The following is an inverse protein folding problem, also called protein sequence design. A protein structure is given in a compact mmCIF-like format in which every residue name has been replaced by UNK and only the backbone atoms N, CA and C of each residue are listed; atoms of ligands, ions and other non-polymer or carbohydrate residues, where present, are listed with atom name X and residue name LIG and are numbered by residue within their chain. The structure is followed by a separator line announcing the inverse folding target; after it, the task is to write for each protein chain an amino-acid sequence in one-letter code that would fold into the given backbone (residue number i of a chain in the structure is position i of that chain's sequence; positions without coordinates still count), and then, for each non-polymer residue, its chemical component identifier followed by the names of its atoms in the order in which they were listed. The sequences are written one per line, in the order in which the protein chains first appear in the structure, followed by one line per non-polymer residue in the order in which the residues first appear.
data_IF_950898285068
#
_entry.id   IF_950898285068
#
_cell.length_a   1.000
_cell.length_b   1.000
_cell.length_c   1.000
_cell.angle_alpha   90.00
_cell.angle_beta   90.00
_cell.angle_gamma   90.00
#
_symmetry.space_group_name_H-M   'P 1'
#
loop_
_entity.id
_entity.type
_entity.pdbx_description
1 polymer ?
#
# COMPACT_ATOMS: atom_id res chain seq x y z
N UNK A 1 -26.76 -7.73 35.76
CA UNK A 1 -26.38 -8.26 34.59
C UNK A 1 -25.58 -7.35 33.29
N UNK A 2 -24.59 -6.82 33.68
CA UNK A 2 -23.76 -6.16 33.06
C UNK A 2 -24.16 -6.89 31.43
N UNK A 3 -24.15 -6.40 30.15
CA UNK A 3 -23.84 -7.06 28.77
C UNK A 3 -23.19 -6.40 28.68
N UNK A 4 -21.97 -7.11 28.67
CA UNK A 4 -20.60 -7.19 27.99
C UNK A 4 -21.18 -6.60 26.11
N UNK A 5 -20.58 -5.36 26.43
CA UNK A 5 -20.22 -5.07 24.68
C UNK A 5 -19.56 -6.17 23.81
N UNK A 6 -20.10 -7.14 23.18
CA UNK A 6 -19.45 -7.60 22.36
C UNK A 6 -18.55 -7.28 21.53
N UNK A 7 -17.77 -6.40 21.34
CA UNK A 7 -17.41 -5.56 20.57
C UNK A 7 -17.65 -6.25 19.02
N UNK A 8 -18.01 -5.46 18.26
CA UNK A 8 -18.55 -5.43 16.78
C UNK A 8 -17.84 -6.15 15.98
N UNK A 9 -18.25 -7.05 15.20
CA UNK A 9 -16.60 -8.08 14.66
C UNK A 9 -16.23 -7.54 13.70
N UNK A 10 -14.65 -7.61 13.18
CA UNK A 10 -14.06 -7.16 12.29
C UNK A 10 -12.75 -7.77 12.08
N UNK A 11 -12.29 -7.83 10.81
CA UNK A 11 -11.35 -8.18 9.95
C UNK A 11 -10.01 -7.15 10.09
N UNK A 12 -9.25 -7.47 10.31
CA UNK A 12 -8.03 -6.74 10.59
C UNK A 12 -7.29 -7.01 9.14
N UNK A 13 -7.04 -5.66 8.56
CA UNK A 13 -6.99 -5.62 6.87
C UNK A 13 -5.49 -4.69 7.07
N UNK A 14 -4.41 -5.08 6.01
CA UNK A 14 -3.15 -4.25 5.60
C UNK A 14 -3.47 -3.53 4.05
N UNK A 15 -3.36 -2.22 3.91
CA UNK A 15 -3.08 -1.90 2.93
C UNK A 15 -1.31 -1.76 2.36
N UNK A 16 -1.15 -2.38 1.47
CA UNK A 16 0.28 -1.78 0.44
C UNK A 16 -0.37 -1.38 -0.43
N UNK A 17 0.46 -0.06 -1.09
CA UNK A 17 0.02 1.20 -1.76
C UNK A 17 1.61 1.53 -2.65
N UNK A 18 1.24 1.51 -4.01
CA UNK A 18 2.50 1.98 -5.03
C UNK A 18 1.66 2.91 -6.72
N UNK A 19 2.41 3.52 -6.98
CA UNK A 19 1.94 4.21 -8.01
C UNK A 19 2.68 4.33 -9.19
N UNK A 20 2.39 4.30 -10.30
CA UNK A 20 2.58 4.20 -11.58
C UNK A 20 2.52 5.24 -12.30
N UNK A 21 3.59 5.86 -13.47
CA UNK A 21 3.91 7.05 -14.30
C UNK A 21 2.85 7.80 -13.46
N UNK A 22 3.11 8.39 -12.56
CA UNK A 22 2.98 9.95 -11.83
C UNK A 22 3.43 11.11 -12.90
N UNK A 23 2.57 12.00 -12.61
CA UNK A 23 3.14 13.35 -13.37
C UNK A 23 3.85 14.37 -12.47
N UNK A 24 5.19 14.60 -13.03
CA UNK A 24 5.79 15.25 -12.65
C UNK A 24 5.37 17.33 -12.56
N UNK A 25 5.20 17.31 -10.90
CA UNK A 25 4.28 18.77 -10.70
C UNK A 25 5.15 19.72 -9.61
N UNK A 26 6.21 18.93 -9.97
CA UNK A 26 7.92 20.52 -9.74
C UNK A 26 8.05 20.58 -11.04
N UNK A 27 8.94 22.30 -11.24
CA UNK A 27 9.42 22.72 -12.16
C UNK A 27 10.96 22.65 -12.16
N UNK A 28 11.53 22.71 -11.35
CA UNK A 28 12.93 22.77 -10.90
C UNK A 28 13.81 21.70 -10.17
N UNK A 29 13.08 21.00 -9.60
CA UNK A 29 13.28 19.12 -9.89
C UNK A 29 12.32 18.30 -9.99
N UNK A 30 12.63 17.10 -9.43
CA UNK A 30 11.78 16.01 -9.58
C UNK A 30 11.34 15.55 -8.42
N UNK A 31 9.50 15.30 -8.99
CA UNK A 31 8.51 15.04 -7.19
C UNK A 31 9.44 13.79 -6.36
N UNK A 32 9.16 14.70 -5.49
CA UNK A 32 9.02 13.16 -4.02
C UNK A 32 7.80 12.98 -3.40
N UNK A 33 7.39 11.72 -3.81
CA UNK A 33 6.17 11.57 -3.54
C UNK A 33 6.10 10.93 -2.29
N UNK A 34 4.57 11.26 -1.57
CA UNK A 34 4.10 10.47 -0.55
C UNK A 34 2.33 10.35 -0.77
N UNK A 35 1.93 9.50 0.30
CA UNK A 35 0.38 9.12 -0.22
C UNK A 35 -0.09 9.60 1.01
N UNK A 36 -1.29 10.30 1.72
CA UNK A 36 -2.10 10.15 3.17
C UNK A 36 -3.17 9.27 2.46
N UNK A 37 -3.37 8.49 3.57
CA UNK A 37 -4.77 7.31 3.36
C UNK A 37 -5.37 8.22 4.76
N UNK A 38 -6.53 8.19 4.01
CA UNK A 38 -7.73 8.63 4.80
C UNK A 38 -9.37 7.61 4.92
N UNK A 39 -10.24 7.14 5.70
CA UNK A 39 -11.45 6.85 6.14
C UNK A 39 -12.43 7.98 6.10
N UNK A 40 -13.85 7.52 5.53
CA UNK A 40 -14.93 8.27 5.83
C UNK A 40 -16.18 6.72 6.07
N UNK A 41 -17.11 6.44 6.71
CA UNK A 41 -17.53 5.72 6.62
C UNK A 41 -18.51 6.20 6.00
N UNK A 42 -18.96 5.53 4.79
CA UNK A 42 -19.94 5.67 3.53
C UNK A 42 -21.73 6.07 4.21
N UNK A 43 -22.01 5.30 5.40
CA UNK A 43 -23.49 4.99 5.56
C UNK A 43 -24.09 6.31 5.93
N UNK A 44 -23.05 7.47 6.38
CA UNK A 44 -24.01 8.81 6.83
C UNK A 44 -23.86 9.34 5.62
N UNK A 45 -25.06 9.71 4.75
CA UNK A 45 -25.30 10.22 3.66
C UNK A 45 -24.41 12.07 3.60
N UNK A 46 -24.23 12.19 5.08
CA UNK A 46 -23.21 13.29 5.02
C UNK A 46 -21.60 13.57 6.21
N UNK A 47 -21.65 12.48 6.40
CA UNK A 47 -20.33 12.67 6.76
C UNK A 47 -19.08 12.70 5.61
N UNK A 48 -18.33 13.81 5.30
CA UNK A 48 -17.56 14.44 4.93
C UNK A 48 -16.33 14.46 5.95
N UNK A 49 -15.92 14.66 6.98
CA UNK A 49 -15.26 14.24 7.63
C UNK A 49 -14.44 12.76 6.98
N UNK A 50 -13.29 13.60 6.36
CA UNK A 50 -12.08 12.04 6.47
C UNK A 50 -10.90 11.93 7.63
N UNK A 51 -11.17 10.66 7.89
CA UNK A 51 -10.02 10.46 9.39
C UNK A 51 -8.82 9.95 8.47
N UNK A 52 -7.88 10.87 8.73
CA UNK A 52 -6.75 10.11 8.01
C UNK A 52 -6.24 8.96 9.07
N UNK A 53 -5.94 7.67 8.69
CA UNK A 53 -5.39 6.68 9.03
C UNK A 53 -3.83 6.36 9.20
N UNK A 54 -3.19 7.14 7.74
CA UNK A 54 -1.87 6.88 8.13
C UNK A 54 -1.42 7.72 6.73
N UNK A 55 -0.67 7.59 6.40
CA UNK A 55 0.45 7.92 5.67
C UNK A 55 1.92 7.24 5.08
N UNK A 56 2.43 7.04 3.40
CA UNK A 56 3.71 6.23 3.58
C UNK A 56 4.80 7.07 4.01
N UNK A 57 6.05 6.95 3.65
CA UNK A 57 7.67 7.73 3.22
C UNK A 57 7.03 8.05 2.35
N UNK A 58 8.01 9.17 2.04
CA UNK A 58 8.63 10.16 1.09
C UNK A 58 9.66 9.13 0.20
N UNK A 59 9.46 9.35 -1.17
CA UNK A 59 10.52 8.36 -2.19
C UNK A 59 11.10 9.93 -2.68
N UNK A 60 12.29 10.26 -2.87
CA UNK A 60 13.13 11.13 -3.26
C UNK A 60 13.00 10.87 -4.86
N UNK A 61 12.53 11.78 -5.86
CA UNK A 61 12.83 11.72 -7.38
C UNK A 61 12.64 10.81 -8.22
N UNK A 62 10.74 10.32 -8.02
CA UNK A 62 10.03 8.90 -7.98
C UNK A 62 9.16 8.98 -8.67
N UNK A 63 9.14 8.97 -10.03
CA UNK A 63 7.49 9.14 -10.55
C UNK A 63 6.76 8.02 -10.51
N UNK A 64 7.91 6.47 -9.94
CA UNK A 64 7.10 5.02 -10.10
C UNK A 64 7.57 4.78 -8.93
N UNK A 65 6.71 5.20 -7.31
CA UNK A 65 7.40 4.88 -6.11
C UNK A 65 6.35 3.50 -5.30
N UNK A 66 7.22 2.96 -4.88
CA UNK A 66 6.47 1.21 -4.12
C UNK A 66 6.79 1.52 -2.61
N UNK A 67 6.22 2.09 -1.91
CA UNK A 67 6.56 2.24 -0.69
C UNK A 67 6.24 1.02 0.47
N UNK A 68 7.18 1.10 1.63
CA UNK A 68 7.49 -0.33 1.77
C UNK A 68 5.98 0.28 3.28
N UNK A 69 5.69 1.40 3.69
CA UNK A 69 5.00 1.28 4.79
C UNK A 69 3.71 1.12 4.46
N UNK A 70 2.56 0.12 5.48
CA UNK A 70 1.74 -0.71 5.58
C UNK A 70 0.97 0.09 6.17
N UNK A 71 -0.65 0.16 5.83
CA UNK A 71 -1.33 1.33 6.42
C UNK A 71 -2.79 -0.11 7.18
N UNK A 72 -2.72 -0.15 8.02
CA UNK A 72 -3.59 -0.78 9.05
C UNK A 72 -5.36 -0.26 9.08
N UNK A 73 -6.15 -1.00 8.47
CA UNK A 73 -7.52 -0.63 9.02
C UNK A 73 -8.18 -1.63 9.53
N UNK A 74 -9.49 -1.19 10.36
CA UNK A 74 -10.46 -2.52 10.43
C UNK A 74 -11.32 -2.75 9.15
N UNK A 75 -11.71 -3.73 8.97
CA UNK A 75 -12.65 -3.93 8.02
C UNK A 75 -14.06 -4.70 8.53
N UNK A 76 -15.13 -3.59 8.46
CA UNK A 76 -16.42 -4.09 8.61
C UNK A 76 -17.10 -4.31 7.52
N UNK A 77 -17.26 -5.54 7.56
CA UNK A 77 -18.26 -6.43 6.46
C UNK A 77 -20.28 -5.70 6.19
N UNK A 78 -20.21 -5.25 7.17
CA UNK A 78 -21.85 -4.67 7.01
C UNK A 78 -21.56 -2.81 7.18
N UNK A 79 -20.55 -2.62 6.43
CA UNK A 79 -20.18 -0.57 6.39
C UNK A 79 -19.59 -0.72 4.97
N UNK A 80 -20.23 0.12 4.15
CA UNK A 80 -19.61 1.23 3.34
C UNK A 80 -18.36 1.94 3.57
N UNK A 81 -17.13 1.35 4.06
CA UNK A 81 -15.70 2.16 4.51
C UNK A 81 -15.26 3.01 3.10
N UNK A 82 -15.39 3.98 2.90
CA UNK A 82 -14.77 4.82 1.59
C UNK A 82 -13.48 5.16 2.15
N UNK A 83 -12.83 4.48 1.35
CA UNK A 83 -10.61 5.15 1.04
C UNK A 83 -10.78 5.81 0.71
N UNK A 84 -10.24 7.03 0.45
CA UNK A 84 -9.23 8.40 0.00
C UNK A 84 -7.85 8.29 0.53
N UNK A 85 -7.39 8.13 -1.22
CA UNK A 85 -5.85 8.09 -1.10
C UNK A 85 -5.27 9.19 -1.61
N UNK A 86 -4.69 10.54 -1.22
CA UNK A 86 -4.19 11.88 -1.79
C UNK A 86 -2.83 11.65 -2.03
N UNK A 87 -2.22 11.54 -2.91
CA UNK A 87 -0.55 11.96 -3.35
C UNK A 87 -0.37 13.25 -3.40
N UNK A 88 0.70 13.47 -2.74
CA UNK A 88 1.68 14.72 -2.67
C UNK A 88 3.11 14.75 -2.96
N UNK A 89 3.35 15.70 -3.38
CA UNK A 89 5.14 15.69 -3.88
C UNK A 89 5.20 16.76 -2.67
N UNK A 90 6.22 16.38 -1.86
CA UNK A 90 7.38 17.16 -0.62
C UNK A 90 7.90 18.27 -1.39
N UNK A 91 7.43 19.69 -0.97
CA UNK A 91 8.29 20.45 -1.20
C UNK A 91 9.17 21.49 0.04
N UNK A 92 9.89 22.46 -0.28
CA UNK A 92 10.44 22.71 0.62
C UNK A 92 10.17 22.73 1.87
N UNK A 93 10.84 23.01 2.88
CA UNK A 93 9.62 22.51 4.42
C UNK A 93 8.76 21.96 5.04
N UNK A 94 7.74 22.83 4.94
CA UNK A 94 6.46 21.72 5.74
C UNK A 94 5.39 21.77 4.29
N UNK A 95 6.06 22.61 2.88
CA UNK A 95 5.11 22.46 1.95
C UNK A 95 4.94 20.99 1.33
N UNK A 96 3.96 21.01 0.68
CA UNK A 96 3.17 20.10 -0.48
C UNK A 96 2.31 20.07 -1.35
N UNK A 97 2.24 20.03 -2.31
CA UNK A 97 1.65 20.11 -3.50
C UNK A 97 0.88 18.82 -3.98
N UNK A 98 -0.11 18.68 -4.33
CA UNK A 98 -1.22 17.78 -4.50
C UNK A 98 -0.95 17.33 -6.21
N UNK A 99 -0.55 15.97 -6.09
CA UNK A 99 -0.64 15.41 -7.50
C UNK A 99 -1.78 14.56 -7.76
N UNK A 100 -2.65 14.35 -7.50
CA UNK A 100 -3.77 13.39 -7.11
C UNK A 100 -4.28 13.00 -6.43
N UNK A 101 -5.48 12.12 -6.35
CA UNK A 101 -6.11 11.69 -6.14
C UNK A 101 -7.12 10.12 -5.99
N UNK A 102 -7.49 9.30 -5.93
CA UNK A 102 -8.63 8.42 -5.94
C UNK A 102 -9.36 7.86 -4.44
N UNK A 103 -10.30 7.46 -4.54
CA UNK A 103 -11.36 7.04 -3.42
C UNK A 103 -11.93 5.61 -4.15
N UNK A 104 -12.08 4.68 -3.14
CA UNK A 104 -11.99 3.25 -3.20
C UNK A 104 -12.96 3.07 -1.79
N UNK A 105 -13.80 1.81 -2.61
CA UNK A 105 -14.50 1.06 -1.13
C UNK A 105 -13.41 0.12 -0.64
N UNK A 106 -13.31 0.01 0.05
CA UNK A 106 -12.54 -0.92 0.86
C UNK A 106 -13.36 -2.28 0.26
N UNK A 107 -14.30 -2.95 0.25
CA UNK A 107 -14.65 -3.80 -0.24
C UNK A 107 -14.14 -4.52 -1.70
N UNK A 108 -14.26 -3.00 -2.63
CA UNK A 108 -13.76 -3.55 -3.93
C UNK A 108 -12.39 -3.43 -4.11
N UNK A 109 -11.13 -3.51 -3.05
CA UNK A 109 -10.00 -3.79 -3.38
C UNK A 109 -9.88 -5.68 -2.84
N UNK A 110 -10.60 -5.70 -1.51
CA UNK A 110 -10.88 -7.03 -1.25
C UNK A 110 -11.46 -8.00 -2.00
N UNK A 111 -12.35 -7.89 -2.88
CA UNK A 111 -13.35 -8.44 -4.08
C UNK A 111 -12.37 -8.45 -5.27
N UNK A 112 -11.34 -8.09 -5.52
CA UNK A 112 -10.58 -7.81 -6.71
C UNK A 112 -9.86 -9.13 -7.09
N UNK A 113 -9.52 -9.02 -8.01
CA UNK A 113 -8.80 -10.08 -8.39
C UNK A 113 -7.15 -10.30 -7.36
N UNK A 114 -6.64 -10.71 -6.55
CA UNK A 114 -5.39 -10.83 -5.96
C UNK A 114 -5.28 -10.23 -4.76
N UNK A 115 -6.93 -9.06 -4.50
CA UNK A 115 -7.13 -8.33 -3.38
C UNK A 115 -6.50 -7.05 -4.05
N UNK A 116 -5.70 -6.54 -5.53
CA UNK A 116 -5.37 -5.42 -5.76
C UNK A 116 -6.10 -4.92 -6.77
N UNK A 117 -6.42 -3.92 -6.62
CA UNK A 117 -6.88 -2.71 -7.42
C UNK A 117 -5.94 -1.49 -7.71
N UNK A 118 -6.21 -1.23 -8.97
CA UNK A 118 -5.53 -0.43 -9.98
C UNK A 118 -6.44 0.51 -10.48
N UNK A 119 -6.54 1.95 -9.98
CA UNK A 119 -7.46 3.17 -10.63
C UNK A 119 -6.32 4.41 -10.90
N UNK A 120 -6.81 5.30 -11.64
CA UNK A 120 -6.40 6.56 -11.90
C UNK A 120 -6.66 7.47 -11.19
N UNK A 121 -5.50 8.23 -10.89
CA UNK A 121 -5.37 9.40 -9.70
C UNK A 121 -5.85 11.00 -10.21
N UNK A 122 -6.43 10.99 -9.89
CA UNK A 122 -7.57 12.65 -10.83
C UNK A 122 -6.91 13.97 -9.62
N UNK A 123 -6.83 15.02 -10.63
CA UNK A 123 -6.69 16.41 -9.71
C UNK A 123 -7.42 17.38 -10.80
N UNK A 124 -8.50 18.34 -10.62
CA UNK A 124 -9.26 19.01 -11.60
C UNK A 124 -9.76 18.47 -12.75
N UNK A 125 -10.07 16.94 -12.82
CA UNK A 125 -10.63 16.36 -13.84
C UNK A 125 -9.29 15.93 -14.59
N UNK A 126 -8.50 16.02 -14.15
CA UNK A 126 -7.57 14.89 -15.00
C UNK A 126 -6.65 14.26 -14.52
N UNK A 127 -6.12 13.21 -15.59
CA UNK A 127 -5.65 12.26 -15.13
C UNK A 127 -4.06 12.22 -14.30
N UNK A 128 -3.69 11.83 -13.56
CA UNK A 128 -2.09 12.37 -12.80
C UNK A 128 -1.48 11.39 -13.01
N UNK A 129 -1.99 10.33 -13.15
CA UNK A 129 -1.25 8.88 -13.39
C UNK A 129 -1.94 7.80 -12.64
N UNK A 130 -1.32 6.54 -11.89
CA UNK A 130 -2.50 5.39 -11.54
C UNK A 130 -1.49 5.06 -10.29
N UNK A 131 -2.67 4.43 -9.31
CA UNK A 131 -2.36 4.14 -7.62
C UNK A 131 -2.54 2.86 -7.61
N UNK A 132 -2.03 1.76 -7.41
CA UNK A 132 -2.45 0.77 -6.93
C UNK A 132 -2.09 0.12 -5.62
N UNK A 133 -3.74 -0.74 -4.96
CA UNK A 133 -4.05 -0.78 -3.85
C UNK A 133 -3.65 -2.45 -3.80
N UNK A 134 -3.58 -2.53 -2.70
CA UNK A 134 -3.34 -4.58 -2.34
C UNK A 134 -3.94 -4.85 -0.85
N UNK A 135 -4.81 -5.36 -0.58
CA UNK A 135 -5.51 -5.58 0.49
C UNK A 135 -5.53 -6.97 1.09
N UNK A 136 -4.46 -7.15 2.27
CA UNK A 136 -4.36 -8.51 2.63
C UNK A 136 -5.12 -8.54 3.97
N UNK A 137 -6.09 -9.43 4.45
CA UNK A 137 -6.51 -9.41 5.86
C UNK A 137 -5.48 -10.31 6.30
N UNK A 138 -5.16 -9.93 7.82
CA UNK A 138 -4.16 -10.41 9.20
C UNK A 138 -4.97 -11.44 9.43
N UNK A 139 -4.58 -12.63 9.43
CA UNK A 139 -4.99 -14.00 10.15
C UNK A 139 -4.91 -13.74 11.42
N UNK A 140 -5.49 -13.63 12.38
CA UNK A 140 -5.48 -13.74 14.03
C UNK A 140 -5.02 -14.95 14.23
N UNK A 141 -4.85 -16.48 13.08
CA UNK A 141 -4.32 -17.60 13.06
C UNK A 141 -3.03 -17.73 13.04
N UNK A 142 -2.48 -18.87 13.43
CA UNK A 142 -1.21 -19.61 13.85
C UNK A 142 -0.22 -18.74 12.98
N UNK A 143 0.84 -18.09 13.47
CA UNK A 143 2.25 -17.53 12.73
C UNK A 143 2.75 -19.32 12.90
N UNK A 144 2.58 -19.57 11.66
CA UNK A 144 3.11 -21.12 11.07
C UNK A 144 4.47 -20.77 10.81
N UNK A 145 5.72 -20.63 11.32
CA UNK A 145 7.31 -20.71 11.23
C UNK A 145 7.46 -21.76 10.68
N UNK A 146 7.90 -22.04 9.40
CA UNK A 146 8.79 -23.05 8.68
C UNK A 146 10.45 -22.80 8.90
N UNK A 147 10.60 -24.00 8.83
CA UNK A 147 11.94 -23.99 8.90
C UNK A 147 12.46 -24.42 8.09
N UNK A 148 13.55 -23.85 7.11
CA UNK A 148 14.11 -24.41 6.36
C UNK A 148 16.16 -24.47 6.17
N UNK A 149 15.77 -25.62 6.33
CA UNK A 149 17.33 -26.19 6.59
C UNK A 149 17.76 -26.52 4.77
N UNK A 150 18.36 -25.61 4.19
CA UNK A 150 19.20 -25.64 3.05
C UNK A 150 20.49 -25.61 2.56
N UNK A 151 21.15 -26.69 1.92
CA UNK A 151 22.20 -26.99 1.48
C UNK A 151 22.33 -26.90 -0.10
N UNK A 152 23.43 -26.57 -0.72
CA UNK A 152 24.10 -26.38 -2.11
C UNK A 152 25.37 -26.95 -2.21
N UNK A 153 26.00 -27.84 -3.19
CA UNK A 153 26.49 -28.60 -3.37
C UNK A 153 27.52 -28.18 -4.65
N UNK A 154 28.60 -28.45 -5.07
CA UNK A 154 29.19 -28.15 -6.79
C UNK A 154 28.59 -27.11 -7.32
N UNK A 155 28.81 -25.50 -6.53
CA UNK A 155 28.35 -24.75 -6.85
C UNK A 155 29.20 -24.13 -7.72
N UNK A 156 29.34 -23.24 -8.61
CA UNK A 156 30.19 -22.90 -10.29
C UNK A 156 30.77 -21.61 -9.27
N UNK A 157 32.41 -21.74 -9.52
CA UNK A 157 33.26 -20.78 -9.10
C UNK A 157 33.23 -19.13 -10.13
N UNK A 158 32.45 -18.39 -9.85
CA UNK A 158 32.40 -17.22 -10.59
C UNK A 158 33.54 -16.13 -10.23
N UNK A 159 34.34 -16.57 -9.14
CA UNK A 159 35.45 -15.83 -8.97
C UNK A 159 37.20 -15.81 -9.59
N UNK A 160 37.69 -15.59 -10.10
CA UNK A 160 39.02 -15.62 -10.72
C UNK A 160 39.95 -16.30 -9.43
N UNK A 161 39.95 -15.17 -8.70
CA UNK A 161 41.11 -15.69 -7.62
C UNK A 161 40.65 -15.25 -6.14
N UNK A 162 39.21 -16.26 -5.72
CA UNK A 162 39.17 -15.95 -4.29
C UNK A 162 37.90 -17.51 -4.07
N UNK A 163 37.86 -17.75 -3.14
CA UNK A 163 36.33 -18.64 -2.48
C UNK A 163 35.27 -17.82 -2.87
N UNK A 164 34.82 -18.94 -3.19
CA UNK A 164 32.77 -18.21 -3.07
C UNK A 164 32.44 -18.12 -1.96
N UNK A 165 31.40 -17.22 -2.05
CA UNK A 165 31.02 -16.70 -0.77
C UNK A 165 29.52 -16.64 -1.13
N UNK A 166 28.78 -18.41 -2.19
CA UNK A 166 27.32 -18.24 -2.07
C UNK A 166 25.98 -17.77 -0.98
N UNK A 167 25.06 -17.12 -1.44
CA UNK A 167 23.87 -16.78 -0.79
C UNK A 167 22.87 -17.37 -0.49
N UNK A 168 21.36 -17.33 -0.44
CA UNK A 168 20.17 -18.05 -0.58
C UNK A 168 19.47 -16.51 0.03
N UNK A 169 19.16 -16.34 -1.36
CA UNK A 169 17.85 -15.46 -1.57
C UNK A 169 16.21 -16.07 -1.34
N UNK A 170 15.35 -16.00 -0.73
CA UNK A 170 13.97 -16.46 -0.43
C UNK A 170 13.05 -15.07 -1.41
N UNK A 171 12.43 -15.53 -2.29
CA UNK A 171 11.32 -14.19 -2.40
C UNK A 171 9.74 -15.03 -2.98
N UNK A 172 9.05 -14.62 -2.17
CA UNK A 172 7.67 -15.04 -2.63
C UNK A 172 7.20 -14.48 -3.75
N UNK A 173 6.75 -15.34 -5.09
CA UNK A 173 5.84 -14.67 -6.02
C UNK A 173 4.37 -14.93 -6.25
N UNK A 174 3.98 -13.63 -6.49
CA UNK A 174 2.30 -13.37 -6.48
C UNK A 174 1.61 -14.48 -7.69
N UNK A 175 0.94 -14.69 -7.50
CA UNK A 175 -0.37 -14.93 -9.08
C UNK A 175 -0.17 -14.41 -10.04
N UNK A 176 0.23 -12.98 -10.22
CA UNK A 176 0.81 -12.49 -11.23
C UNK A 176 2.16 -12.19 -11.24
N UNK A 177 2.81 -12.98 -11.31
CA UNK A 177 4.40 -13.22 -11.39
C UNK A 177 5.61 -12.03 -10.63
N UNK A 178 5.05 -11.30 -9.66
CA UNK A 178 5.70 -10.52 -9.60
C UNK A 178 5.91 -11.09 -7.96
#
# INVERSE_FOLDING_TARGET
MEVEDQGRPYSDVVLTISARDIKDVDTDSYTDPFCIVSEASAGLVRCRTWKEIGRTEVINNCLNPDWATKIRIAYFFEEQQRILFELFDKGPGKEKTQIGSASLLLHEILGSKCNRKTVKLFKDGKNYGTITVTAEEMSKGRQESVYFVCSATKLDRKDFLGKCDPFLKISRINKDKT
#
